data_IF_782834752410
#
_entry.id   IF_782834752410
#
_cell.length_a   1.000
_cell.length_b   1.000
_cell.length_c   1.000
_cell.angle_alpha   90.00
_cell.angle_beta   90.00
_cell.angle_gamma   90.00
#
_symmetry.space_group_name_H-M   'P 1'
#
loop_
_entity.id
_entity.type
_entity.pdbx_description
1 polymer ?
#
# COMPACT_ATOMS: atom_id res chain seq x y z
N UNK A 1 39.72 48.44 -33.11
CA UNK A 1 40.24 50.06 -32.99
C UNK A 1 39.09 50.53 -33.13
N UNK A 2 38.04 51.31 -32.44
CA UNK A 2 37.50 52.14 -32.70
C UNK A 2 36.34 52.88 -33.39
N UNK A 3 35.17 53.13 -33.10
CA UNK A 3 34.20 54.41 -33.39
C UNK A 3 33.57 54.42 -34.47
N UNK A 4 32.60 54.43 -35.16
CA UNK A 4 31.52 55.20 -34.56
C UNK A 4 29.76 55.25 -34.83
N UNK A 5 29.19 56.06 -34.32
CA UNK A 5 27.36 55.49 -34.39
C UNK A 5 27.24 56.65 -35.32
N UNK A 6 25.99 56.70 -35.61
CA UNK A 6 25.01 57.81 -35.79
C UNK A 6 23.84 57.43 -34.70
N UNK A 7 23.40 59.50 -34.00
CA UNK A 7 22.92 59.38 -33.44
C UNK A 7 21.41 60.22 -33.42
N UNK A 8 20.31 60.41 -33.23
CA UNK A 8 19.55 61.69 -33.21
C UNK A 8 18.49 61.91 -34.31
N UNK A 9 17.41 62.09 -33.87
CA UNK A 9 16.08 62.81 -33.19
C UNK A 9 14.76 62.84 -33.93
N UNK A 10 13.80 62.87 -32.97
CA UNK A 10 12.20 63.17 -33.07
C UNK A 10 11.23 62.48 -34.06
N UNK A 11 10.18 62.58 -33.95
CA UNK A 11 9.27 63.57 -33.13
C UNK A 11 7.39 62.79 -33.10
N UNK A 12 6.98 62.68 -32.01
CA UNK A 12 5.30 62.54 -32.23
C UNK A 12 4.96 61.51 -31.34
N UNK A 13 3.81 61.90 -30.33
CA UNK A 13 2.98 60.97 -29.53
C UNK A 13 1.85 61.55 -29.80
N UNK A 14 0.54 60.82 -29.90
CA UNK A 14 -0.27 60.55 -28.58
C UNK A 14 -0.72 59.24 -28.30
N UNK A 15 -0.63 58.91 -26.73
CA UNK A 15 -1.33 59.08 -25.53
C UNK A 15 -2.66 58.20 -24.96
N UNK A 16 -2.45 56.86 -24.62
CA UNK A 16 -2.84 56.64 -23.97
C UNK A 16 -3.02 56.23 -22.39
N UNK A 17 -3.79 56.72 -21.64
CA UNK A 17 -4.21 56.70 -20.10
C UNK A 17 -4.40 55.90 -19.68
N UNK A 18 -3.18 55.38 -18.37
CA UNK A 18 -3.18 54.12 -17.74
C UNK A 18 -3.25 55.18 -16.25
N UNK A 19 -5.21 54.30 -16.12
CA UNK A 19 -5.53 54.71 -14.93
C UNK A 19 -5.28 53.55 -14.00
N UNK A 20 -4.75 53.68 -12.72
CA UNK A 20 -4.14 53.12 -11.61
C UNK A 20 -5.30 53.04 -10.67
N UNK A 21 -5.85 52.20 -10.35
CA UNK A 21 -7.10 52.39 -9.54
C UNK A 21 -7.28 51.25 -8.40
N UNK A 22 -5.91 51.36 -7.40
CA UNK A 22 -6.11 50.26 -5.99
C UNK A 22 -7.40 50.35 -5.76
N UNK A 23 -7.92 49.54 -5.09
CA UNK A 23 -9.05 50.13 -4.10
C UNK A 23 -8.33 48.76 -3.02
N UNK A 24 -9.52 48.60 -1.51
CA UNK A 24 -8.73 48.30 -0.38
C UNK A 24 -8.21 46.77 -0.30
N UNK A 25 -7.74 46.07 0.50
CA UNK A 25 -7.11 45.01 1.23
C UNK A 25 -8.56 44.95 2.52
N UNK A 26 -9.97 44.51 2.13
CA UNK A 26 -11.27 44.66 3.63
C UNK A 26 -11.88 43.61 3.36
N UNK A 27 -12.22 42.15 2.19
CA UNK A 27 -13.19 41.59 1.96
C UNK A 27 -12.85 40.51 2.03
N UNK A 28 -11.72 39.76 2.17
CA UNK A 28 -12.03 38.48 2.80
C UNK A 28 -11.94 37.69 4.52
N UNK A 29 -12.30 38.79 5.18
CA UNK A 29 -12.28 38.54 6.60
C UNK A 29 -13.68 38.10 6.70
N UNK A 30 -14.82 38.31 5.86
CA UNK A 30 -16.40 37.94 6.33
C UNK A 30 -17.05 36.61 5.59
N UNK A 31 -16.02 36.27 4.84
CA UNK A 31 -16.69 34.92 4.61
C UNK A 31 -16.36 33.91 5.84
N UNK A 32 -15.86 33.88 6.44
CA UNK A 32 -15.98 32.40 7.32
C UNK A 32 -16.47 32.59 8.53
N UNK A 33 -17.42 33.22 8.84
CA UNK A 33 -18.19 33.36 10.17
C UNK A 33 -19.54 33.17 10.19
N UNK A 34 -20.22 33.05 9.07
CA UNK A 34 -21.73 32.71 8.68
C UNK A 34 -22.17 31.89 8.12
N UNK A 35 -22.23 30.66 8.54
CA UNK A 35 -23.30 29.74 7.83
C UNK A 35 -23.24 28.37 8.72
N UNK A 36 -23.29 28.28 10.07
CA UNK A 36 -23.65 27.52 10.64
C UNK A 36 -25.40 27.44 11.28
N UNK A 37 -25.87 26.47 11.55
CA UNK A 37 -27.42 26.42 11.70
C UNK A 37 -28.23 26.94 10.80
N UNK A 38 -29.36 26.23 11.10
CA UNK A 38 -31.08 25.85 10.95
C UNK A 38 -31.58 25.24 9.75
N UNK A 39 -32.19 23.96 9.24
CA UNK A 39 -33.65 23.87 9.08
C UNK A 39 -34.62 23.89 8.13
N UNK A 40 -35.51 23.27 8.14
CA UNK A 40 -35.97 22.10 7.51
C UNK A 40 -37.14 21.96 6.46
N UNK A 41 -37.35 21.01 5.85
CA UNK A 41 -38.29 20.82 4.94
C UNK A 41 -38.87 20.89 3.98
N UNK A 42 -39.06 19.61 3.30
CA UNK A 42 -40.09 19.57 1.67
C UNK A 42 -39.49 19.34 0.36
N UNK A 43 -39.49 18.69 0.09
CA UNK A 43 -40.95 17.87 -0.60
C UNK A 43 -40.44 16.85 -1.49
N UNK A 44 -41.94 15.72 -1.33
CA UNK A 44 -41.93 14.22 -1.92
C UNK A 44 -41.55 13.40 -2.98
N UNK A 45 -41.42 12.75 -3.32
CA UNK A 45 -41.52 11.79 -4.40
C UNK A 45 -41.43 11.59 -5.93
N UNK A 46 -40.49 10.96 -6.05
CA UNK A 46 -40.66 10.07 -7.57
C UNK A 46 -39.09 9.53 -7.84
N UNK A 47 -39.25 8.19 -8.62
CA UNK A 47 -38.67 7.09 -8.77
C UNK A 47 -37.63 7.61 -10.07
N UNK A 48 -36.52 7.04 -9.76
CA UNK A 48 -35.59 6.04 -10.89
C UNK A 48 -34.21 6.07 -10.51
N UNK A 49 -33.70 4.30 -11.23
CA UNK A 49 -32.38 4.40 -10.63
C UNK A 49 -30.80 4.31 -10.17
N UNK A 50 -30.42 3.38 -9.65
CA UNK A 50 -29.17 3.09 -8.74
C UNK A 50 -28.64 2.46 -8.65
N UNK A 51 -28.10 2.15 -9.37
CA UNK A 51 -27.38 0.48 -9.34
C UNK A 51 -26.16 0.25 -8.38
N UNK A 52 -26.89 -0.55 -6.97
CA UNK A 52 -25.84 -0.08 -5.68
C UNK A 52 -25.13 -1.01 -6.24
N UNK A 53 -23.69 -0.60 -6.65
CA UNK A 53 -22.55 -1.25 -6.71
C UNK A 53 -21.98 -1.16 -5.32
N UNK A 54 -22.60 -2.50 -4.18
CA UNK A 54 -21.66 -2.53 -3.35
C UNK A 54 -20.16 -2.64 -3.11
N UNK A 55 -19.39 -1.45 -2.60
CA UNK A 55 -18.15 -1.25 -2.57
C UNK A 55 -17.82 -2.26 -1.09
N UNK A 56 -18.06 -3.60 -1.24
CA UNK A 56 -18.01 -4.32 -0.02
C UNK A 56 -16.07 -4.31 -0.35
N UNK A 57 -15.76 -3.08 0.67
CA UNK A 57 -14.53 -3.50 1.27
C UNK A 57 -14.38 -3.80 2.77
N UNK A 58 -14.26 -5.05 2.66
CA UNK A 58 -14.29 -6.19 3.23
C UNK A 58 -12.71 -5.56 5.11
N UNK A 59 -13.99 -4.36 5.87
CA UNK A 59 -13.46 -3.99 7.27
C UNK A 59 -13.50 -4.96 8.75
N UNK A 60 -14.72 -5.70 8.42
CA UNK A 60 -15.36 -6.59 9.38
C UNK A 60 -14.37 -8.04 9.83
N UNK A 61 -14.14 -8.26 11.21
CA UNK A 61 -12.76 -9.06 11.67
C UNK A 61 -13.01 -10.55 11.39
N UNK A 62 -14.55 -10.62 11.19
CA UNK A 62 -14.85 -12.02 10.93
C UNK A 62 -15.33 -12.51 9.28
N UNK A 63 -15.32 -11.63 8.22
CA UNK A 63 -15.49 -11.65 7.08
C UNK A 63 -14.53 -12.70 5.79
N UNK A 64 -13.53 -12.59 6.66
CA UNK A 64 -12.52 -13.60 6.15
C UNK A 64 -12.80 -14.88 5.56
N UNK A 65 -13.35 -15.75 6.29
CA UNK A 65 -14.42 -16.92 6.07
C UNK A 65 -14.82 -17.49 4.79
N UNK A 66 -15.83 -16.15 4.70
CA UNK A 66 -16.36 -15.68 2.91
C UNK A 66 -15.83 -15.37 2.06
N UNK A 67 -14.31 -15.03 2.17
CA UNK A 67 -13.75 -14.47 1.00
C UNK A 67 -13.27 -15.31 0.08
N UNK A 68 -13.55 -15.10 -1.10
CA UNK A 68 -12.76 -15.78 -2.15
C UNK A 68 -11.24 -16.00 -2.58
N UNK A 69 -10.42 -14.62 -2.42
CA UNK A 69 -9.66 -14.39 -3.08
C UNK A 69 -9.13 -13.17 -1.81
N UNK A 70 -7.58 -13.03 -2.10
CA UNK A 70 -6.97 -12.09 -1.87
C UNK A 70 -7.30 -10.49 -1.85
N UNK A 71 -7.79 -10.37 -3.06
CA UNK A 71 -8.01 -9.60 -3.90
C UNK A 71 -9.25 -8.42 -3.12
N UNK A 72 -9.95 -9.31 -2.70
CA UNK A 72 -11.02 -8.72 -1.28
C UNK A 72 -10.55 -7.83 -0.11
N UNK A 73 -9.27 -8.50 0.14
CA UNK A 73 -8.57 -7.27 1.33
C UNK A 73 -7.76 -5.89 1.02
N UNK A 74 -7.88 -5.53 1.97
CA UNK A 74 -7.17 -4.08 1.90
C UNK A 74 -5.79 -3.96 3.25
N UNK A 75 -4.73 -3.62 2.97
CA UNK A 75 -3.47 -3.13 3.92
C UNK A 75 -3.02 -1.89 4.21
N UNK A 76 -2.62 -1.71 4.84
CA UNK A 76 -1.97 -0.13 4.89
C UNK A 76 -0.43 -0.77 4.82
N UNK A 77 0.17 -0.15 3.44
CA UNK A 77 1.76 -0.18 3.14
C UNK A 77 2.51 0.91 4.81
N UNK A 78 3.77 0.19 4.42
CA UNK A 78 4.74 0.98 5.86
C UNK A 78 4.08 2.18 5.93
N UNK A 79 4.23 2.79 5.28
CA UNK A 79 3.64 4.25 5.38
C UNK A 79 2.72 4.83 6.22
N UNK A 80 1.43 3.86 6.18
CA UNK A 80 0.16 3.68 6.66
C UNK A 80 -0.98 4.22 5.02
N UNK A 81 -0.31 4.14 4.04
CA UNK A 81 -1.57 4.14 3.08
C UNK A 81 -2.18 3.00 2.69
N UNK A 82 -3.94 3.39 2.70
CA UNK A 82 -4.61 1.95 2.47
C UNK A 82 -4.08 0.86 1.36
N UNK A 83 -3.59 0.24 1.03
CA UNK A 83 -3.25 -0.79 -0.73
C UNK A 83 -4.51 -1.67 -0.27
N UNK A 84 -5.69 -1.63 -1.62
CA UNK A 84 -6.61 -3.10 -2.03
C UNK A 84 -5.18 -3.84 -2.77
N UNK A 85 -5.47 -5.05 -2.65
CA UNK A 85 -4.88 -6.20 -2.74
C UNK A 85 -5.13 -6.37 -4.38
N UNK A 86 -6.12 -6.11 -4.66
CA UNK A 86 -6.50 -6.33 -5.86
C UNK A 86 -5.86 -6.03 -7.06
N UNK A 87 -4.69 -4.71 -6.61
CA UNK A 87 -3.50 -4.49 -7.18
C UNK A 87 -2.07 -5.75 -7.86
N UNK A 88 -2.94 -6.48 -7.20
CA UNK A 88 -2.26 -7.67 -7.18
C UNK A 88 -2.44 -8.77 -8.09
N UNK A 89 -3.97 -8.58 -8.68
CA UNK A 89 -4.83 -9.33 -9.93
C UNK A 89 -3.70 -9.98 -11.11
N UNK A 90 -3.86 -11.26 -11.28
CA UNK A 90 -3.10 -11.87 -12.60
C UNK A 90 -1.61 -11.96 -12.36
N UNK A 91 -0.83 -11.81 -11.01
CA UNK A 91 0.31 -11.94 -10.38
C UNK A 91 1.03 -12.93 -9.41
N UNK A 92 1.04 -13.94 -9.42
CA UNK A 92 1.74 -14.76 -8.12
C UNK A 92 2.67 -14.12 -7.53
N UNK A 93 2.17 -14.42 -6.20
CA UNK A 93 2.36 -13.56 -4.99
C UNK A 93 3.06 -14.31 -3.83
N UNK A 94 4.23 -13.83 -3.57
CA UNK A 94 4.88 -14.36 -1.79
C UNK A 94 4.38 -13.42 -0.96
N UNK A 95 3.17 -13.61 0.13
CA UNK A 95 3.35 -13.02 1.40
C UNK A 95 3.63 -13.89 2.90
N UNK A 96 4.54 -12.66 3.25
CA UNK A 96 5.69 -13.28 4.72
C UNK A 96 5.61 -12.36 5.22
N UNK A 97 5.44 -13.10 6.55
CA UNK A 97 5.63 -12.23 7.83
C UNK A 97 6.61 -12.30 7.98
N UNK A 98 7.63 -11.00 8.32
CA UNK A 98 9.16 -10.44 8.55
C UNK A 98 9.37 -9.78 9.93
N UNK A 99 10.75 -9.71 10.54
CA UNK A 99 11.19 -9.32 11.26
C UNK A 99 12.41 -8.72 10.99
N UNK A 100 13.18 -8.05 11.84
CA UNK A 100 14.28 -7.40 12.12
C UNK A 100 15.09 -7.92 12.31
N UNK A 101 15.19 -8.40 13.81
CA UNK A 101 15.90 -8.52 15.20
C UNK A 101 15.70 -10.37 15.26
N UNK A 102 15.35 -11.36 13.83
CA UNK A 102 15.37 -12.77 13.95
C UNK A 102 16.87 -13.24 12.97
N UNK A 103 17.06 -14.19 14.04
CA UNK A 103 18.04 -14.98 13.33
C UNK A 103 18.24 -15.50 11.85
N UNK A 104 16.90 -15.95 11.30
CA UNK A 104 16.46 -15.86 9.68
C UNK A 104 16.68 -14.51 8.79
N UNK A 105 16.81 -13.35 9.50
CA UNK A 105 16.35 -12.20 9.00
C UNK A 105 17.46 -11.88 7.96
N UNK A 106 18.88 -11.90 8.02
CA UNK A 106 20.20 -12.07 6.77
C UNK A 106 19.56 -12.66 5.79
N UNK A 107 19.41 -13.77 5.95
CA UNK A 107 19.39 -14.76 4.82
C UNK A 107 17.56 -14.77 4.36
N UNK A 108 16.60 -14.59 5.09
CA UNK A 108 15.73 -14.48 4.51
C UNK A 108 15.64 -12.99 3.55
N UNK A 109 15.81 -11.86 3.74
CA UNK A 109 15.85 -10.78 3.00
C UNK A 109 16.42 -11.11 2.10
N UNK A 110 18.12 -11.15 1.88
CA UNK A 110 18.68 -11.00 0.54
C UNK A 110 18.62 -12.49 -0.35
N UNK A 111 18.08 -13.36 -0.13
CA UNK A 111 17.13 -14.42 -0.69
C UNK A 111 15.71 -13.57 -1.36
N UNK A 112 14.71 -13.37 -0.53
CA UNK A 112 13.43 -12.81 -1.20
C UNK A 112 14.07 -11.59 -2.34
N UNK A 113 14.81 -10.13 -1.93
CA UNK A 113 15.65 -9.62 -2.57
C UNK A 113 16.21 -9.78 -4.38
N UNK A 114 16.50 -11.15 -4.24
CA UNK A 114 17.62 -12.00 -4.91
C UNK A 114 16.24 -12.71 -6.04
N UNK A 115 15.33 -13.17 -5.26
CA UNK A 115 14.10 -13.70 -6.29
C UNK A 115 13.08 -12.40 -6.67
N UNK A 116 13.17 -11.65 -6.23
CA UNK A 116 12.26 -10.28 -6.57
C UNK A 116 13.45 -9.58 -7.97
N UNK A 117 14.17 -9.60 -7.63
CA UNK A 117 14.83 -8.68 -9.10
C UNK A 117 15.37 -9.99 -9.75
N UNK A 118 15.07 -11.37 -9.68
CA UNK A 118 15.17 -12.40 -10.87
C UNK A 118 13.98 -12.27 -11.32
N UNK A 119 12.82 -12.76 -10.65
CA UNK A 119 11.19 -12.79 -11.16
C UNK A 119 10.26 -11.80 -11.24
N UNK A 120 10.54 -10.88 -10.97
CA UNK A 120 9.79 -9.50 -10.68
C UNK A 120 8.88 -9.21 -11.87
N UNK A 121 9.87 -8.97 -13.23
CA UNK A 121 9.85 -8.37 -14.50
C UNK A 121 9.41 -9.75 -15.13
N UNK A 122 10.27 -10.64 -15.08
CA UNK A 122 10.16 -11.87 -16.07
C UNK A 122 9.28 -12.93 -15.90
N UNK A 123 8.79 -12.73 -14.75
CA UNK A 123 7.54 -13.79 -14.37
C UNK A 123 6.31 -13.14 -13.91
N UNK A 124 6.29 -11.60 -13.36
CA UNK A 124 5.01 -10.91 -12.63
C UNK A 124 5.44 -11.57 -11.34
N UNK A 125 6.30 -11.74 -10.68
CA UNK A 125 6.59 -11.93 -9.60
C UNK A 125 6.30 -10.92 -8.35
N UNK A 126 5.81 -10.63 -7.50
CA UNK A 126 5.21 -9.66 -6.43
C UNK A 126 5.63 -10.69 -4.83
N UNK A 127 5.75 -9.57 -4.06
CA UNK A 127 6.34 -9.73 -2.72
C UNK A 127 5.84 -8.73 -1.94
N UNK A 128 4.70 -9.63 -0.85
CA UNK A 128 4.00 -8.99 0.22
C UNK A 128 4.49 -8.94 1.53
N UNK A 129 5.26 -8.33 2.34
CA UNK A 129 6.04 -8.56 3.23
C UNK A 129 5.03 -7.89 4.74
N UNK A 130 4.92 -8.14 5.77
CA UNK A 130 4.55 -8.21 6.82
C UNK A 130 5.05 -7.83 7.83
N UNK A 131 5.57 -7.35 9.07
CA UNK A 131 6.49 -6.85 9.99
C UNK A 131 5.86 -7.73 11.14
N UNK A 132 5.97 -8.40 12.00
CA UNK A 132 5.17 -9.01 12.84
C UNK A 132 6.44 -9.22 14.41
N UNK A 133 5.65 -9.07 15.14
CA UNK A 133 6.29 -8.66 16.54
C UNK A 133 6.16 -9.75 17.92
N UNK A 134 5.08 -10.67 17.06
CA UNK A 134 4.16 -11.57 17.99
C UNK A 134 5.85 -13.10 18.20
N UNK A 135 6.78 -12.86 17.54
CA UNK A 135 7.52 -13.53 17.52
C UNK A 135 8.50 -13.09 18.54
N UNK A 136 8.95 -13.73 20.21
CA UNK A 136 9.91 -13.42 20.48
C UNK A 136 10.24 -11.45 20.81
N UNK A 137 9.59 -10.94 20.11
CA UNK A 137 9.83 -9.40 20.29
C UNK A 137 10.52 -8.88 18.90
N UNK A 138 10.93 -9.78 18.18
CA UNK A 138 12.16 -9.51 17.03
C UNK A 138 11.65 -8.32 16.32
N UNK A 139 10.61 -7.78 15.93
CA UNK A 139 9.96 -6.44 15.34
C UNK A 139 9.16 -5.52 16.59
N UNK A 140 10.15 -4.88 17.24
CA UNK A 140 9.86 -3.89 17.94
C UNK A 140 10.06 -2.64 18.00
N UNK A 141 10.63 -2.01 16.64
CA UNK A 141 10.52 -0.76 16.15
C UNK A 141 8.74 -0.98 15.35
N UNK A 142 9.26 0.71 15.22
CA UNK A 142 7.80 1.85 14.43
C UNK A 142 7.83 1.28 12.97
N UNK A 143 7.08 1.63 11.82
CA UNK A 143 7.08 1.92 10.48
C UNK A 143 7.88 2.48 10.47
N UNK A 144 8.46 3.50 10.44
CA UNK A 144 9.61 4.03 10.41
C UNK A 144 11.07 3.69 10.48
N UNK A 145 10.96 3.36 11.62
CA UNK A 145 12.10 2.32 11.86
C UNK A 145 12.83 1.51 11.34
N UNK A 146 11.17 0.23 10.94
CA UNK A 146 11.09 -0.66 9.90
C UNK A 146 11.74 -0.09 8.63
N UNK A 147 11.12 0.59 7.79
CA UNK A 147 11.45 1.63 6.73
C UNK A 147 12.97 1.83 6.64
N UNK A 148 13.01 1.99 7.58
CA UNK A 148 14.58 2.55 7.77
C UNK A 148 15.76 1.30 7.66
N UNK A 149 15.28 0.30 8.50
CA UNK A 149 16.11 -0.64 8.14
C UNK A 149 16.05 -1.40 6.84
N UNK A 150 15.07 -1.38 6.38
CA UNK A 150 14.62 -2.19 5.26
C UNK A 150 15.55 -1.32 3.77
N UNK A 151 15.40 0.14 3.50
CA UNK A 151 16.26 0.67 3.00
C UNK A 151 17.48 0.47 2.84
N UNK A 152 18.40 -0.04 3.78
CA UNK A 152 19.72 -0.95 3.84
C UNK A 152 19.74 -1.89 3.24
N UNK A 153 18.54 -2.83 3.20
CA UNK A 153 18.81 -3.69 2.50
C UNK A 153 18.28 -4.17 0.79
N UNK A 154 18.57 -3.11 0.39
CA UNK A 154 17.36 -2.65 -0.90
C UNK A 154 16.43 -3.33 -1.03
N UNK A 155 15.46 -3.61 -0.75
CA UNK A 155 14.09 -4.05 -0.74
C UNK A 155 13.10 -3.02 -1.90
N UNK A 156 12.93 -3.98 -2.53
CA UNK A 156 12.42 -3.41 -4.13
C UNK A 156 10.54 -3.57 -4.01
N UNK A 157 10.35 -4.93 -3.61
CA UNK A 157 9.38 -5.49 -3.28
C UNK A 157 7.95 -4.12 -2.18
N UNK A 158 6.78 -4.67 -1.94
CA UNK A 158 5.92 -4.00 -0.95
C UNK A 158 5.70 -4.40 0.05
N UNK A 159 6.18 -3.41 1.43
CA UNK A 159 5.87 -3.55 2.54
C UNK A 159 5.13 -3.24 3.34
N UNK A 160 4.40 -3.52 4.24
CA UNK A 160 3.18 -3.20 4.99
C UNK A 160 3.83 -2.85 6.01
N UNK A 161 2.34 -1.79 7.18
CA UNK A 161 2.32 -2.06 8.73
C UNK A 161 2.39 -3.38 9.28
N UNK A 162 3.29 -3.00 10.34
CA UNK A 162 3.27 -4.00 11.07
C UNK A 162 2.23 -4.61 11.91
N UNK A 163 1.75 -5.99 11.45
CA UNK A 163 0.05 -6.58 11.84
C UNK A 163 0.54 -7.65 12.66
N UNK A 164 -0.79 -8.00 13.34
CA UNK A 164 -0.42 -9.71 14.40
C UNK A 164 -1.17 -10.18 13.08
N UNK A 165 -0.57 -11.61 12.99
CA UNK A 165 -0.86 -12.65 11.96
C UNK A 165 -1.46 -13.96 12.60
N UNK A 166 -1.27 -13.95 14.00
CA UNK A 166 -1.94 -15.19 15.38
C UNK A 166 -3.08 -14.11 16.06
N UNK A 167 -4.09 -14.52 17.05
CA UNK A 167 -5.05 -14.23 17.67
C UNK A 167 -6.10 -13.84 17.42
N UNK A 168 -6.80 -13.23 18.40
CA UNK A 168 -8.04 -12.30 17.95
C UNK A 168 -8.15 -11.21 16.91
N UNK A 169 -7.16 -10.62 17.18
CA UNK A 169 -6.28 -9.25 16.80
C UNK A 169 -5.52 -9.55 15.79
N UNK A 170 -5.53 -10.69 14.70
CA UNK A 170 -4.93 -11.30 13.65
C UNK A 170 -5.42 -10.19 12.41
N UNK A 171 -4.59 -9.57 11.61
CA UNK A 171 -5.24 -9.00 10.52
C UNK A 171 -6.29 -10.10 9.53
N UNK A 172 -6.72 -9.62 9.22
CA UNK A 172 -8.06 -10.25 8.60
C UNK A 172 -7.46 -11.30 7.31
N UNK A 173 -6.55 -10.80 6.35
CA UNK A 173 -6.03 -11.46 5.05
C UNK A 173 -5.23 -12.35 5.98
N UNK A 174 -4.84 -12.69 7.03
CA UNK A 174 -4.00 -13.54 7.72
C UNK A 174 -4.79 -14.60 8.21
N UNK A 175 -5.77 -14.29 8.81
CA UNK A 175 -6.75 -15.36 9.30
C UNK A 175 -7.30 -16.42 7.64
N UNK A 176 -7.40 -15.26 6.80
CA UNK A 176 -7.89 -16.26 5.41
C UNK A 176 -6.72 -16.86 4.94
N UNK A 177 -5.66 -16.55 5.00
CA UNK A 177 -4.46 -16.85 4.60
C UNK A 177 -4.03 -18.73 5.38
N UNK A 178 -4.43 -18.73 6.73
CA UNK A 178 -4.38 -19.86 7.80
C UNK A 178 -5.61 -20.59 7.42
N UNK A 179 -6.59 -19.90 7.34
CA UNK A 179 -7.70 -20.90 7.05
C UNK A 179 -7.52 -21.50 5.55
N UNK A 180 -7.72 -21.15 4.48
CA UNK A 180 -7.47 -21.69 3.53
C UNK A 180 -6.02 -22.46 3.32
N UNK A 181 -4.83 -21.93 3.92
CA UNK A 181 -3.73 -22.52 3.66
C UNK A 181 -3.30 -23.08 5.57
N UNK A 182 -3.35 -24.47 6.20
CA UNK A 182 -3.26 -24.14 7.06
C UNK A 182 -1.73 -24.95 7.11
N UNK A 183 -1.48 -24.89 8.37
CA UNK A 183 -0.40 -26.06 9.21
C UNK A 183 -0.43 -27.29 9.53
N UNK A 184 0.01 -28.40 9.41
CA UNK A 184 0.30 -30.21 9.88
C UNK A 184 -0.53 -30.11 11.17
N UNK A 185 0.15 -29.12 12.16
CA UNK A 185 -0.45 -29.35 13.59
C UNK A 185 -0.78 -27.64 13.78
N UNK A 186 -2.47 -27.57 13.20
CA UNK A 186 -2.96 -26.28 13.50
C UNK A 186 -2.84 -25.21 12.29
N UNK A 187 -3.56 -24.12 12.07
CA UNK A 187 -3.54 -22.90 11.25
C UNK A 187 -2.15 -21.86 11.72
N UNK A 188 -2.30 -21.88 12.87
CA UNK A 188 -1.49 -20.96 13.44
C UNK A 188 0.12 -20.44 12.91
N UNK A 189 0.40 -19.05 12.26
CA UNK A 189 1.72 -18.96 12.42
C UNK A 189 2.78 -19.01 13.52
N UNK A 190 3.74 -20.13 13.30
CA UNK A 190 4.47 -20.95 14.45
C UNK A 190 5.62 -19.89 14.31
N UNK A 191 6.12 -18.72 13.62
CA UNK A 191 7.29 -18.18 13.60
C UNK A 191 7.79 -16.92 12.43
N UNK A 192 8.39 -16.13 12.53
CA UNK A 192 9.10 -15.07 11.93
C UNK A 192 9.20 -15.81 10.13
N UNK A 193 9.27 -15.42 9.07
CA UNK A 193 9.67 -15.82 7.58
C UNK A 193 8.52 -16.83 7.14
N UNK A 194 7.01 -17.36 7.37
CA UNK A 194 6.54 -17.84 7.13
C UNK A 194 5.86 -17.77 5.76
N UNK A 195 6.17 -17.92 5.17
CA UNK A 195 5.80 -17.65 3.43
C UNK A 195 4.30 -18.33 3.09
N UNK A 196 3.52 -17.46 2.31
CA UNK A 196 2.41 -18.49 1.44
C UNK A 196 2.82 -17.76 0.02
N UNK A 197 2.23 -18.74 -0.99
CA UNK A 197 2.36 -18.50 -2.05
C UNK A 197 0.85 -18.35 -2.98
N UNK A 198 0.63 -17.36 -3.35
CA UNK A 198 -1.21 -17.12 -4.17
C UNK A 198 -0.94 -17.00 -5.42
N UNK A 199 -1.16 -17.86 -6.19
CA UNK A 199 -1.12 -17.80 -7.76
C UNK A 199 -2.32 -16.16 -8.49
N UNK A 200 -2.12 -16.50 -9.52
CA UNK A 200 -2.54 -15.79 -10.05
C UNK A 200 -4.17 -15.16 -9.98
N UNK A 201 -5.02 -16.09 -9.69
CA UNK A 201 -6.08 -15.82 -9.40
C UNK A 201 -6.62 -15.55 -7.92
N UNK A 202 -5.23 -15.00 -7.02
CA UNK A 202 -5.45 -14.51 -5.86
C UNK A 202 -5.72 -15.44 -4.32
N UNK A 203 -5.58 -17.22 -4.75
CA UNK A 203 -5.81 -18.26 -4.44
C UNK A 203 -4.49 -18.51 -3.46
N UNK A 204 -4.67 -18.93 -2.48
CA UNK A 204 -3.71 -19.19 -1.56
C UNK A 204 -3.54 -20.82 -1.67
N UNK A 205 -2.12 -21.05 -2.08
CA UNK A 205 -1.78 -22.59 -2.71
C UNK A 205 -1.19 -23.46 -2.44
N UNK A 206 0.09 -22.66 -1.34
CA UNK A 206 1.24 -22.89 -0.88
C UNK A 206 1.82 -22.29 0.48
N UNK A 207 1.85 -22.77 1.52
CA UNK A 207 2.52 -22.13 2.66
C UNK A 207 3.89 -23.44 2.74
N UNK A 208 4.48 -22.13 3.50
CA UNK A 208 5.80 -22.66 3.88
C UNK A 208 6.39 -22.29 5.19
N UNK A 209 7.50 -22.98 6.31
CA UNK A 209 7.78 -22.29 6.98
C UNK A 209 8.82 -21.82 7.08
N UNK A 210 9.53 -21.16 8.49
CA UNK A 210 10.51 -20.81 8.24
C UNK A 210 12.30 -21.43 7.72
N UNK A 211 11.82 -22.56 7.82
CA UNK A 211 13.33 -23.13 7.48
C UNK A 211 13.18 -23.60 6.35
N UNK A 212 12.30 -22.70 5.21
CA UNK A 212 12.23 -22.89 3.67
C UNK A 212 12.71 -21.49 3.58
N UNK A 213 13.99 -21.71 3.02
CA UNK A 213 14.63 -20.47 1.87
C UNK A 213 14.08 -19.91 1.04
N UNK A 214 14.37 -18.86 0.77
CA UNK A 214 13.30 -18.71 -0.23
C UNK A 214 13.58 -18.94 -1.41
N UNK A 215 14.90 -18.85 -1.27
CA UNK A 215 15.64 -19.28 -3.25
C UNK A 215 15.56 -20.90 -3.23
N UNK A 216 14.81 -21.62 -2.60
CA UNK A 216 15.00 -22.84 -2.61
C UNK A 216 12.82 -22.49 -3.03
N UNK A 217 12.01 -22.07 -2.69
CA UNK A 217 10.90 -21.92 -3.15
C UNK A 217 10.75 -22.01 -4.85
N UNK A 218 12.01 -20.87 -5.81
CA UNK A 218 11.46 -21.44 -7.05
C UNK A 218 11.02 -22.74 -7.92
N UNK A 219 11.69 -23.81 -6.96
CA UNK A 219 10.60 -24.87 -7.88
C UNK A 219 9.12 -25.04 -7.21
N UNK A 220 8.96 -24.53 -6.50
CA UNK A 220 7.08 -24.44 -6.03
C UNK A 220 6.64 -23.32 -6.93
N UNK A 221 7.00 -21.93 -7.38
CA UNK A 221 6.53 -20.88 -7.49
C UNK A 221 6.59 -21.13 -9.47
N UNK A 222 7.36 -21.94 -10.11
CA UNK A 222 7.26 -22.61 -11.66
C UNK A 222 6.18 -23.06 -11.77
N UNK A 223 5.66 -23.54 -11.11
CA UNK A 223 4.16 -24.23 -11.60
C UNK A 223 3.16 -22.95 -11.95
N UNK A 224 3.21 -21.76 -11.23
CA UNK A 224 2.28 -20.46 -11.02
C UNK A 224 2.42 -19.89 -11.95
N UNK A 225 3.92 -19.72 -12.60
CA UNK A 225 3.95 -18.49 -13.67
C UNK A 225 3.28 -18.29 -14.97
#
# INVERSE_FOLDING_TARGET
>A
MFITRPCSTGIGIPGIGVTLLLAPLLVIVAIVKASAKLEEQFCSSDSLDGCSQSTNTMSSPDNYKNANSIYEFTANDIKGEPVSLEKYRGHVCIIVNVASQCGYTKNNYAELVELYDEYAESKGLRILAFPCNQFAGQEPGSNAEICQFMQNKNVKFDMFEKVNVNGNDAHPLWSYLKHKQGGVLGDFIKWNFTKFIIDKNGQPVERHGPNTNPKDMVKYLEKYW
#
